data_IF_800009159938
#
_entry.id   IF_800009159938
#
_cell.length_a   1.000
_cell.length_b   1.000
_cell.length_c   1.000
_cell.angle_alpha   90.00
_cell.angle_beta   90.00
_cell.angle_gamma   90.00
#
_symmetry.space_group_name_H-M   'P 1'
#
loop_
_entity.id
_entity.type
_entity.pdbx_description
1 polymer ?
#
# COMPACT_ATOMS: atom_id res chain seq x y z
N UNK A 1 6.55 25.93 8.89
CA UNK A 1 6.92 24.68 7.98
C UNK A 1 8.03 24.02 8.37
N UNK A 2 7.93 22.60 8.26
CA UNK A 2 9.40 22.25 8.53
C UNK A 2 10.41 22.62 8.21
N UNK A 3 11.33 22.87 8.75
CA UNK A 3 12.75 23.47 8.13
C UNK A 3 14.10 22.06 7.56
N UNK A 4 14.62 22.53 6.97
CA UNK A 4 16.00 21.23 5.99
C UNK A 4 16.51 20.60 6.73
N UNK A 5 17.01 21.13 8.11
CA UNK A 5 17.34 20.64 9.64
C UNK A 5 16.21 19.67 10.23
N UNK A 6 14.99 19.77 10.05
CA UNK A 6 14.10 19.08 10.92
C UNK A 6 14.49 17.36 11.03
N UNK A 7 14.57 16.99 12.08
CA UNK A 7 14.94 15.26 12.72
C UNK A 7 13.28 14.57 11.98
N UNK A 8 13.12 14.36 10.82
CA UNK A 8 12.14 13.15 10.71
C UNK A 8 12.18 11.98 10.52
N UNK A 9 11.06 11.69 11.78
CA UNK A 9 10.99 10.26 12.03
C UNK A 9 9.94 8.91 11.16
N UNK A 10 10.52 7.99 9.65
CA UNK A 10 10.16 7.80 8.97
C UNK A 10 10.00 6.09 9.34
N UNK A 11 8.87 5.94 10.08
CA UNK A 11 8.20 4.38 10.38
C UNK A 11 7.96 3.53 9.48
N UNK A 12 8.32 2.44 9.13
CA UNK A 12 8.48 1.65 8.24
C UNK A 12 9.06 2.10 6.41
N UNK A 13 10.32 2.87 7.04
CA UNK A 13 11.02 3.29 6.30
C UNK A 13 11.66 2.18 5.11
N UNK A 14 11.66 1.03 5.04
CA UNK A 14 11.69 -0.14 4.51
C UNK A 14 10.55 -0.94 3.37
N UNK A 15 9.47 -0.36 4.21
CA UNK A 15 8.40 -0.63 2.63
C UNK A 15 8.19 -0.11 1.78
N UNK A 16 6.66 -0.32 0.47
CA UNK A 16 6.78 0.12 -0.36
C UNK A 16 6.26 2.00 -0.26
N UNK A 17 5.29 2.39 0.51
CA UNK A 17 5.80 3.79 0.63
C UNK A 17 6.43 4.40 1.82
N UNK A 18 7.09 3.74 2.93
CA UNK A 18 7.48 4.35 3.60
C UNK A 18 9.42 4.57 2.61
N UNK A 19 9.42 3.39 2.01
CA UNK A 19 10.57 3.55 1.13
C UNK A 19 10.76 5.00 0.00
N UNK A 20 9.29 5.25 -0.16
CA UNK A 20 9.54 6.15 -1.77
C UNK A 20 9.45 7.49 -0.70
N UNK A 21 8.49 7.46 0.47
CA UNK A 21 8.76 9.04 1.21
C UNK A 21 9.88 9.11 1.56
N UNK A 22 10.54 8.29 2.19
CA UNK A 22 12.19 8.45 2.69
C UNK A 22 12.91 9.31 1.45
N UNK A 23 13.27 8.45 0.60
CA UNK A 23 13.68 8.65 -1.41
C UNK A 23 13.13 10.38 -1.65
N UNK A 24 11.84 10.63 -1.58
CA UNK A 24 10.96 11.90 -1.69
C UNK A 24 11.82 12.91 -0.81
N UNK A 25 11.65 12.64 0.33
CA UNK A 25 12.34 13.53 1.06
C UNK A 25 13.89 14.37 1.01
N UNK A 26 14.64 12.95 0.73
CA UNK A 26 15.75 13.65 0.06
C UNK A 26 16.49 14.11 -0.69
N UNK A 27 15.44 13.77 -1.55
CA UNK A 27 15.14 14.67 -3.16
C UNK A 27 15.20 15.76 -2.64
N UNK A 28 14.06 16.55 -2.31
CA UNK A 28 13.95 17.52 -1.51
C UNK A 28 14.82 18.13 -0.39
N UNK A 29 16.07 17.87 -0.20
CA UNK A 29 16.79 17.76 0.67
C UNK A 29 16.31 17.82 2.21
N UNK A 30 16.03 17.10 2.97
CA UNK A 30 15.68 16.69 3.79
C UNK A 30 16.32 15.37 4.29
N UNK A 31 17.73 15.94 5.20
CA UNK A 31 18.78 14.76 5.29
C UNK A 31 18.90 14.03 6.68
N UNK A 32 18.16 14.91 7.51
CA UNK A 32 18.20 14.74 8.85
C UNK A 32 17.12 13.54 9.05
N UNK A 33 16.75 12.75 8.69
CA UNK A 33 16.37 11.43 8.74
C UNK A 33 16.39 10.09 9.41
N UNK A 34 15.27 9.33 10.22
CA UNK A 34 16.04 8.55 10.85
C UNK A 34 14.69 7.49 10.88
N UNK A 35 15.15 6.35 10.55
CA UNK A 35 14.90 5.12 10.37
C UNK A 35 14.55 3.75 10.97
N UNK A 36 14.08 2.89 11.72
CA UNK A 36 14.69 1.63 12.31
C UNK A 36 13.53 0.49 11.96
N UNK A 37 14.79 -0.27 11.47
CA UNK A 37 14.00 -1.92 10.93
C UNK A 37 13.41 -2.60 12.52
N UNK A 38 12.82 -3.02 11.77
CA UNK A 38 11.94 -3.89 13.04
C UNK A 38 12.36 -5.10 14.03
N UNK A 39 13.68 -5.25 13.75
CA UNK A 39 14.95 -6.02 14.34
C UNK A 39 14.99 -4.96 15.54
N UNK A 40 15.43 -3.59 14.93
CA UNK A 40 16.32 -2.55 15.41
C UNK A 40 15.02 -1.95 16.87
N UNK A 41 13.93 -1.90 16.37
CA UNK A 41 12.81 -1.24 16.69
C UNK A 41 11.46 -1.89 17.00
N UNK A 42 10.65 -2.61 16.88
CA UNK A 42 9.38 -3.40 17.92
C UNK A 42 8.00 -2.57 17.97
N UNK A 43 7.67 -1.85 17.13
CA UNK A 43 6.54 -1.39 17.33
C UNK A 43 5.69 -1.04 18.25
N UNK A 44 5.35 -2.97 18.01
CA UNK A 44 4.44 -3.33 19.60
C UNK A 44 5.27 -3.07 20.89
N UNK A 45 6.50 -3.02 21.02
CA UNK A 45 6.87 -2.77 22.54
C UNK A 45 6.82 -1.27 22.68
N UNK A 46 5.91 -0.46 23.49
CA UNK A 46 5.51 0.14 23.85
C UNK A 46 6.97 0.85 24.75
N UNK A 47 7.45 0.47 25.69
CA UNK A 47 8.61 0.56 26.37
C UNK A 47 9.90 1.14 25.44
N UNK A 48 10.08 0.12 24.58
CA UNK A 48 11.06 0.64 23.24
C UNK A 48 10.93 1.98 22.68
N UNK A 49 9.48 1.61 21.92
CA UNK A 49 9.04 3.19 21.28
C UNK A 49 9.43 4.22 22.56
N UNK A 50 8.77 4.29 23.46
CA UNK A 50 9.32 5.40 24.47
C UNK A 50 10.76 5.78 24.62
N UNK A 51 11.52 4.81 24.68
CA UNK A 51 13.10 4.96 24.73
C UNK A 51 13.57 5.61 23.66
N UNK A 52 13.29 5.12 22.98
CA UNK A 52 13.62 5.22 21.22
C UNK A 52 13.11 7.44 20.58
N UNK A 53 11.86 7.67 21.27
CA UNK A 53 11.57 8.96 21.36
C UNK A 53 12.44 9.64 22.60
N UNK A 54 12.55 9.01 23.86
CA UNK A 54 13.42 9.53 24.26
C UNK A 54 14.65 10.16 23.91
N UNK A 55 15.51 9.07 23.35
CA UNK A 55 17.19 9.34 22.95
C UNK A 55 16.69 9.95 21.92
N UNK A 56 15.82 9.98 20.24
CA UNK A 56 16.07 10.33 19.23
C UNK A 56 15.66 11.71 19.15
N UNK A 57 14.32 12.00 19.87
CA UNK A 57 13.89 13.03 19.78
C UNK A 57 13.57 14.04 18.32
N UNK A 58 12.43 13.03 17.65
CA UNK A 58 11.98 13.11 15.90
C UNK A 58 11.32 14.49 16.65
N UNK A 59 10.86 15.63 15.45
CA UNK A 59 10.05 16.77 15.38
C UNK A 59 9.38 16.52 14.64
N UNK A 60 9.37 15.65 13.85
CA UNK A 60 8.50 14.86 12.99
C UNK A 60 8.22 13.94 12.45
N UNK A 61 7.08 13.37 12.31
CA UNK A 61 6.93 11.64 12.33
C UNK A 61 6.13 11.30 11.39
N UNK A 62 6.63 10.54 9.74
CA UNK A 62 5.65 9.65 9.34
C UNK A 62 5.29 8.30 9.76
N UNK A 63 4.19 7.78 9.98
CA UNK A 63 3.53 6.80 10.39
C UNK A 63 3.04 5.76 9.06
N UNK A 64 4.35 5.16 8.55
CA UNK A 64 3.94 4.40 7.03
C UNK A 64 3.93 2.75 8.00
N UNK A 65 4.49 2.53 9.05
CA UNK A 65 4.47 0.98 9.73
C UNK A 65 2.68 0.61 9.33
N UNK A 66 3.00 -0.38 9.37
CA UNK A 66 1.21 -1.41 9.79
C UNK A 66 1.76 -2.60 9.40
N UNK A 67 0.80 -3.71 10.11
CA UNK A 67 0.29 -4.98 9.51
C UNK A 67 -0.41 -5.12 8.80
N UNK A 68 0.33 -5.63 7.16
CA UNK A 68 -0.85 -5.54 6.11
C UNK A 68 -0.74 -6.77 5.79
N UNK A 69 -1.70 -7.14 4.74
CA UNK A 69 -1.73 -8.08 3.77
C UNK A 69 -2.66 -7.79 3.21
N UNK A 70 -3.16 -9.29 2.08
CA UNK A 70 -3.94 -9.32 1.20
C UNK A 70 -5.58 -10.05 1.57
N UNK A 71 -6.43 -10.37 0.97
CA UNK A 71 -7.82 -10.49 1.36
C UNK A 71 -7.27 -11.99 2.48
N UNK A 72 -6.94 -13.03 1.60
CA UNK A 72 -6.77 -14.16 2.43
C UNK A 72 -5.81 -14.14 3.80
N UNK A 73 -5.21 -13.19 3.98
CA UNK A 73 -4.20 -13.12 5.65
C UNK A 73 -5.49 -11.97 6.11
N UNK A 74 -5.80 -11.40 5.86
CA UNK A 74 -6.77 -10.81 6.74
C UNK A 74 -8.37 -11.19 6.97
N UNK A 75 -8.51 -12.60 6.15
CA UNK A 75 -9.41 -13.11 6.66
C UNK A 75 -9.22 -14.39 7.84
N UNK A 76 -7.89 -14.69 7.84
CA UNK A 76 -7.52 -15.53 8.67
C UNK A 76 -6.80 -15.32 9.89
N UNK A 77 -6.25 -13.91 9.70
CA UNK A 77 -5.18 -13.65 11.15
C UNK A 77 -6.30 -12.42 11.89
N UNK A 78 -7.43 -12.11 11.62
CA UNK A 78 -8.49 -11.28 11.74
C UNK A 78 -8.02 -10.63 13.13
N UNK A 79 -7.75 -10.89 14.34
CA UNK A 79 -7.23 -10.49 15.71
C UNK A 79 -5.93 -10.16 15.77
N UNK A 80 -4.48 -10.50 14.84
CA UNK A 80 -3.38 -9.81 14.53
C UNK A 80 -3.80 -8.45 14.07
N UNK A 81 -4.97 -8.53 12.64
CA UNK A 81 -4.18 -7.01 11.96
C UNK A 81 -5.04 -6.04 12.68
N UNK A 82 -6.05 -6.01 13.51
CA UNK A 82 -6.68 -5.23 14.26
C UNK A 82 -5.59 -5.01 16.24
N UNK A 83 -5.14 -6.13 16.29
CA UNK A 83 -4.57 -5.58 17.57
C UNK A 83 -3.13 -4.84 17.35
N UNK A 84 -2.50 -5.70 16.25
CA UNK A 84 -1.34 -5.06 16.16
C UNK A 84 -0.98 -3.39 15.76
N UNK A 85 -1.82 -3.49 14.64
CA UNK A 85 -2.22 -1.80 14.00
C UNK A 85 -2.95 -0.92 15.26
N UNK A 86 -3.71 -1.33 16.04
CA UNK A 86 -4.19 -0.45 17.32
C UNK A 86 -2.72 -0.35 17.86
N UNK A 87 -1.91 -0.95 18.61
CA UNK A 87 -0.92 -0.89 19.23
C UNK A 87 0.24 -0.16 18.68
N UNK A 88 0.57 -0.19 17.49
CA UNK A 88 1.33 0.35 16.37
C UNK A 88 0.73 2.02 16.78
N UNK A 89 -0.04 2.43 16.44
CA UNK A 89 -0.99 3.51 16.59
C UNK A 89 -0.83 3.89 17.66
N UNK A 90 -0.97 3.38 18.36
CA UNK A 90 -0.97 4.35 20.04
C UNK A 90 0.52 4.43 20.84
N UNK A 91 1.00 2.71 20.90
CA UNK A 91 2.43 3.49 21.09
C UNK A 91 3.21 5.18 19.88
N UNK A 92 3.16 4.76 18.74
CA UNK A 92 3.66 5.95 17.67
C UNK A 92 2.94 7.45 17.97
N UNK A 93 2.08 7.52 17.52
CA UNK A 93 0.91 8.39 18.02
C UNK A 93 1.18 9.39 19.40
N UNK A 94 0.99 8.40 20.62
CA UNK A 94 1.12 8.55 21.74
C UNK A 94 2.52 9.69 22.66
N UNK A 95 3.29 8.22 22.46
CA UNK A 95 4.87 9.07 22.09
C UNK A 95 5.42 10.36 21.47
N UNK A 96 5.17 10.43 20.30
CA UNK A 96 4.71 11.72 18.93
C UNK A 96 4.08 12.73 20.21
N UNK A 97 3.16 12.75 20.64
CA UNK A 97 2.82 13.95 21.90
C UNK A 97 3.50 14.11 22.46
N UNK A 98 3.85 13.28 23.66
CA UNK A 98 4.12 13.44 24.76
C UNK A 98 5.69 13.94 24.60
N UNK A 99 6.33 13.72 23.55
CA UNK A 99 7.59 14.37 23.47
C UNK A 99 7.67 15.27 22.30
N UNK A 100 6.25 16.41 22.26
CA UNK A 100 6.02 17.38 21.25
C UNK A 100 6.41 17.51 20.01
N UNK A 101 5.84 16.44 19.34
CA UNK A 101 5.78 15.95 18.13
C UNK A 101 4.87 17.11 16.99
N UNK A 102 5.99 17.62 16.15
CA UNK A 102 5.52 19.28 15.79
C UNK A 102 4.40 18.82 14.81
N UNK A 103 4.64 17.68 14.18
CA UNK A 103 3.87 17.26 12.93
C UNK A 103 3.96 15.61 12.69
N UNK A 104 2.81 15.47 12.09
CA UNK A 104 2.71 13.88 12.26
C UNK A 104 2.04 13.03 11.12
N UNK A 105 1.98 12.78 10.45
CA UNK A 105 1.55 11.94 9.12
C UNK A 105 1.29 11.16 8.96
N UNK A 106 -0.07 10.55 9.09
CA UNK A 106 -0.59 8.73 9.31
C UNK A 106 -1.27 8.56 8.47
N UNK A 107 -0.50 7.20 7.69
CA UNK A 107 -0.58 6.27 6.50
C UNK A 107 -1.72 5.35 7.02
N UNK A 108 -3.31 6.02 6.56
CA UNK A 108 -4.29 5.08 6.71
C UNK A 108 -4.85 4.10 5.47
N UNK A 109 -6.28 3.91 4.90
CA UNK A 109 -6.31 3.26 3.73
C UNK A 109 -7.48 3.87 3.50
N UNK A 110 -8.08 3.76 2.01
CA UNK A 110 -9.54 3.51 1.61
C UNK A 110 -10.20 2.22 2.14
N UNK A 111 -9.24 1.44 2.45
CA UNK A 111 -10.90 0.61 3.02
C UNK A 111 -11.48 0.77 5.05
N UNK A 112 -11.06 2.19 4.95
CA UNK A 112 -11.91 2.81 6.34
C UNK A 112 -13.40 3.09 5.67
N UNK A 113 -13.68 2.81 4.47
CA UNK A 113 -14.78 3.46 3.81
C UNK A 113 -16.04 2.27 3.88
N UNK A 114 -17.47 2.28 3.79
CA UNK A 114 -18.35 1.62 3.91
C UNK A 114 -18.39 0.70 2.61
N UNK A 115 -18.87 -0.94 2.58
CA UNK A 115 -18.23 -1.36 1.44
C UNK A 115 -19.48 -0.86 0.31
N UNK A 116 -20.66 -0.46 1.25
CA UNK A 116 -21.30 0.24 -0.61
C UNK A 116 -21.47 1.75 -0.27
N UNK A 117 -20.20 2.31 0.06
CA UNK A 117 -20.35 4.03 0.26
C UNK A 117 -20.60 3.93 -1.22
N UNK A 118 -21.27 5.34 -1.53
CA UNK A 118 -21.27 6.37 -2.33
C UNK A 118 -20.23 6.64 -3.72
N UNK A 119 -20.08 6.23 -4.69
CA UNK A 119 -19.03 6.56 -5.79
C UNK A 119 -18.93 7.90 -6.31
N UNK A 120 -17.86 8.47 -6.50
CA UNK A 120 -17.02 8.15 -5.93
C UNK A 120 -17.17 8.92 -4.19
N UNK A 121 -15.97 7.98 -3.04
CA UNK A 121 -16.04 8.04 -2.26
C UNK A 121 -15.33 9.43 -1.36
N UNK A 122 -16.66 10.22 -0.76
CA UNK A 122 -15.68 11.63 0.01
C UNK A 122 -15.35 10.69 1.15
N UNK A 123 -14.68 11.94 1.89
CA UNK A 123 -14.05 11.64 3.43
C UNK A 123 -14.92 11.81 4.45
N UNK A 124 -16.29 12.42 3.77
CA UNK A 124 -17.93 12.55 4.39
C UNK A 124 -18.63 10.91 4.56
N UNK A 125 -18.04 10.04 3.80
CA UNK A 125 -18.69 8.60 3.44
C UNK A 125 -17.93 7.88 5.02
N UNK A 126 -17.33 8.17 5.83
CA UNK A 126 -16.19 7.49 6.81
C UNK A 126 -17.66 7.30 7.89
N UNK A 127 -17.97 6.12 8.14
CA UNK A 127 -18.33 5.15 9.29
C UNK A 127 -20.45 5.63 9.01
N UNK A 128 -20.64 5.74 7.88
CA UNK A 128 -22.14 5.77 7.02
C UNK A 128 -23.00 4.38 7.00
N UNK A 129 -22.13 3.64 6.69
CA UNK A 129 -22.66 1.85 6.90
C UNK A 129 -21.98 1.18 6.71
N UNK A 130 -22.10 -0.50 7.29
CA UNK A 130 -20.88 -1.69 7.62
C UNK A 130 -19.82 -1.22 6.54
N UNK A 131 -18.61 -2.03 7.12
CA UNK A 131 -17.62 -1.92 6.56
C UNK A 131 -17.24 -3.43 5.65
N UNK A 132 -16.29 -3.65 4.94
CA UNK A 132 -16.03 -4.77 3.80
C UNK A 132 -15.61 -6.00 5.00
N UNK A 133 -16.50 -6.88 5.25
CA UNK A 133 -16.03 -7.86 6.35
C UNK A 133 -14.76 -8.15 6.41
N UNK A 134 -14.66 -8.82 5.38
CA UNK A 134 -13.18 -10.03 4.92
C UNK A 134 -11.65 -8.66 5.55
N UNK A 135 -11.83 -7.39 5.03
CA UNK A 135 -10.97 -6.52 6.07
C UNK A 135 -11.70 -5.48 7.03
N UNK A 136 -12.64 -5.80 7.51
CA UNK A 136 -13.31 -4.93 8.82
C UNK A 136 -12.07 -4.72 10.01
N UNK A 137 -11.55 -5.75 10.20
CA UNK A 137 -10.76 -5.56 11.43
C UNK A 137 -9.53 -4.82 11.20
N UNK A 138 -9.08 -4.40 9.78
CA UNK A 138 -7.72 -3.78 9.48
C UNK A 138 -8.46 -2.61 9.53
N UNK A 139 -9.36 -2.21 8.86
CA UNK A 139 -10.18 -0.66 8.24
C UNK A 139 -10.41 -0.36 10.03
N UNK A 140 -10.99 -1.08 11.04
CA UNK A 140 -11.43 -0.39 12.56
C UNK A 140 -10.44 0.18 12.82
N UNK A 141 -9.01 -0.92 13.15
CA UNK A 141 -7.57 0.00 13.07
C UNK A 141 -7.17 1.11 12.87
N UNK A 142 -7.36 0.88 11.66
CA UNK A 142 -6.92 2.70 10.45
C UNK A 142 -8.01 2.99 10.77
N UNK A 143 -9.62 3.58 11.13
CA UNK A 143 -10.12 4.04 11.62
C UNK A 143 -9.87 4.88 13.08
N UNK A 144 -9.56 3.99 13.36
CA UNK A 144 -8.79 4.15 14.93
C UNK A 144 -7.75 5.48 15.16
N UNK A 145 -6.58 5.03 14.28
CA UNK A 145 -5.71 5.44 14.22
C UNK A 145 -5.58 6.99 13.57
N UNK A 146 -6.63 7.53 12.66
CA UNK A 146 -7.11 8.67 12.08
C UNK A 146 -8.36 9.44 12.88
N UNK A 147 -8.62 8.80 13.94
CA UNK A 147 -9.87 9.38 14.54
C UNK A 147 -8.72 9.96 16.22
N UNK A 148 -7.74 9.21 16.26
CA UNK A 148 -6.44 9.53 17.36
C UNK A 148 -5.75 10.54 16.70
N UNK A 149 -5.70 11.02 15.78
CA UNK A 149 -4.92 11.71 14.86
C UNK A 149 -6.33 13.42 15.28
N UNK A 150 -6.64 13.01 14.66
CA UNK A 150 -7.98 14.09 15.01
C UNK A 150 -8.64 14.88 16.21
N UNK A 151 -8.72 13.69 17.42
CA UNK A 151 -9.01 13.33 18.56
C UNK A 151 -7.22 14.49 19.34
N UNK A 152 -6.64 14.39 19.04
CA UNK A 152 -4.89 15.06 19.62
C UNK A 152 -5.48 16.11 19.15
N UNK A 153 -5.92 16.59 17.68
CA UNK A 153 -5.78 17.92 17.37
C UNK A 153 -6.81 19.02 18.00
N UNK A 154 -7.84 18.71 18.16
CA UNK A 154 -8.80 19.06 18.93
C UNK A 154 -8.76 19.52 20.00
N UNK A 155 -8.20 17.92 20.89
CA UNK A 155 -7.86 18.66 22.21
C UNK A 155 -6.40 19.19 22.69
N UNK A 156 -5.53 19.09 21.53
CA UNK A 156 -4.26 19.26 22.45
C UNK A 156 -3.12 20.73 21.30
N UNK A 157 -3.98 20.39 20.20
CA UNK A 157 -3.77 21.71 19.28
C UNK A 157 -2.36 20.98 18.72
N UNK A 158 -2.40 19.74 18.39
CA UNK A 158 -1.34 19.20 17.64
C UNK A 158 -1.92 19.44 16.09
N UNK A 159 -0.57 19.21 15.46
CA UNK A 159 -0.95 19.04 13.98
C UNK A 159 -0.63 17.64 13.23
N UNK A 160 -1.83 16.47 13.32
CA UNK A 160 -1.23 15.61 12.75
C UNK A 160 -2.15 15.01 12.15
N UNK A 161 -1.87 14.76 10.72
CA UNK A 161 -2.44 15.06 9.22
C UNK A 161 -2.93 13.20 9.42
N UNK A 162 -3.96 12.62 8.53
CA UNK A 162 -3.82 11.14 7.97
C UNK A 162 -4.30 11.28 6.66
N UNK A 163 -3.72 10.28 6.18
CA UNK A 163 -4.09 10.58 4.30
C UNK A 163 -4.40 8.85 4.13
N UNK A 164 -5.74 8.88 3.27
CA UNK A 164 -6.07 7.86 2.54
C UNK A 164 -6.01 7.19 1.67
N UNK A 165 -4.54 6.69 1.15
CA UNK A 165 -4.06 5.91 -0.02
C UNK A 165 -5.50 5.13 -0.62
N UNK A 166 -5.26 5.11 -2.56
CA UNK A 166 -6.32 4.31 -2.56
C UNK A 166 -5.20 2.96 -3.05
N UNK A 167 -5.23 1.99 -4.01
CA UNK A 167 -4.18 1.02 -3.95
C UNK A 167 -3.07 1.50 -4.83
N UNK A 168 -2.08 1.27 -3.90
CA UNK A 168 -0.79 1.69 -4.37
C UNK A 168 0.38 0.46 -5.20
N UNK A 169 0.86 0.67 -6.24
CA UNK A 169 1.68 0.30 -7.01
C UNK A 169 3.05 0.42 -7.35
N UNK A 170 4.26 0.05 -7.12
CA UNK A 170 5.72 0.68 -7.43
C UNK A 170 6.83 -0.13 -7.20
N UNK A 171 7.80 0.59 -7.39
CA UNK A 171 9.23 -0.22 -6.91
C UNK A 171 9.41 -0.91 -5.36
N UNK A 172 9.45 -1.91 -5.27
CA UNK A 172 9.78 -2.42 -3.64
C UNK A 172 8.51 -3.14 -3.66
N UNK A 173 7.57 -3.62 -4.30
CA UNK A 173 6.42 -4.44 -4.27
C UNK A 173 6.45 -5.74 -4.06
N UNK A 174 5.48 -6.43 -3.38
CA UNK A 174 5.30 -7.63 -3.27
C UNK A 174 4.95 -8.71 -4.89
N UNK A 175 6.16 -8.97 -4.90
CA UNK A 175 5.22 -10.46 -6.83
C UNK A 175 5.56 -11.33 -6.28
N UNK A 176 4.95 -12.14 -4.77
CA UNK A 176 4.78 -13.23 -4.56
C UNK A 176 3.17 -13.81 -4.59
N UNK A 177 3.48 -14.86 -5.45
CA UNK A 177 2.38 -15.04 -6.80
C UNK A 177 0.67 -15.76 -5.42
N UNK A 178 1.07 -15.74 -4.61
CA UNK A 178 -0.08 -15.99 -3.33
C UNK A 178 -0.62 -14.60 -2.91
N UNK A 179 0.67 -13.98 -2.09
CA UNK A 179 0.51 -12.66 -1.17
C UNK A 179 0.22 -11.47 -2.01
N UNK A 180 0.80 -11.66 -3.29
CA UNK A 180 0.59 -9.84 -3.46
C UNK A 180 -0.49 -9.49 -3.66
N UNK A 181 -0.55 -8.20 -3.86
CA UNK A 181 -1.74 -7.07 -5.15
C UNK A 181 -1.50 -7.75 -6.23
N UNK A 182 -2.61 -7.50 -6.63
CA UNK A 182 -3.45 -7.54 -8.14
C UNK A 182 -2.51 -7.22 -8.98
N UNK A 183 -1.88 -6.70 -8.97
CA UNK A 183 -1.25 -5.61 -10.08
C UNK A 183 0.16 -6.41 -10.52
N UNK A 184 1.20 -6.33 -8.83
CA UNK A 184 2.74 -7.26 -9.37
C UNK A 184 2.16 -8.40 -9.51
N UNK A 185 1.24 -9.20 -8.90
CA UNK A 185 0.99 -10.33 -9.52
C UNK A 185 1.12 -10.82 -10.52
N UNK A 186 -0.29 -10.01 -11.33
CA UNK A 186 -0.65 -10.25 -12.48
C UNK A 186 0.72 -9.71 -13.35
N UNK A 187 1.78 -8.66 -13.05
CA UNK A 187 3.30 -8.52 -14.10
C UNK A 187 4.39 -9.92 -14.16
N UNK A 188 3.99 -10.33 -13.42
CA UNK A 188 4.74 -11.60 -12.55
C UNK A 188 4.46 -12.91 -13.24
N UNK A 189 3.07 -13.19 -13.47
CA UNK A 189 2.42 -14.22 -14.07
C UNK A 189 2.50 -13.92 -15.56
N UNK A 190 1.79 -12.75 -16.29
CA UNK A 190 1.91 -12.90 -17.64
C UNK A 190 3.73 -12.82 -18.09
N UNK A 191 4.78 -12.25 -17.40
CA UNK A 191 6.29 -12.79 -17.58
C UNK A 191 6.28 -13.72 -17.41
N UNK A 192 6.22 -14.69 -16.66
CA UNK A 192 6.72 -15.88 -16.55
C UNK A 192 6.12 -16.75 -17.60
N UNK A 193 4.52 -16.70 -18.08
CA UNK A 193 4.18 -16.79 -18.67
C UNK A 193 4.81 -17.00 -20.43
N UNK A 194 4.89 -15.05 -20.71
CA UNK A 194 5.62 -15.10 -21.92
C UNK A 194 7.03 -15.99 -21.94
N UNK A 195 7.87 -15.99 -20.68
CA UNK A 195 8.75 -16.50 -20.75
C UNK A 195 8.79 -18.04 -21.48
N UNK A 196 7.98 -18.82 -20.57
CA UNK A 196 7.38 -20.37 -21.17
C UNK A 196 7.12 -20.73 -22.12
N UNK A 197 6.44 -19.55 -23.29
CA UNK A 197 5.60 -19.48 -24.48
C UNK A 197 7.20 -19.11 -25.43
N UNK A 198 8.36 -18.60 -24.82
CA UNK A 198 9.04 -18.41 -25.73
C UNK A 198 10.53 -19.42 -25.65
N UNK A 199 9.97 -20.08 -24.52
CA UNK A 199 11.39 -20.83 -24.51
C UNK A 199 12.51 -20.59 -23.75
N UNK A 200 11.82 -19.35 -23.02
CA UNK A 200 13.38 -18.82 -22.57
C UNK A 200 13.30 -19.04 -20.69
N UNK A 201 13.42 -20.64 -20.48
CA UNK A 201 13.93 -20.95 -18.97
C UNK A 201 15.33 -20.37 -18.36
N UNK A 202 16.03 -19.88 -18.89
CA UNK A 202 16.97 -18.63 -18.25
C UNK A 202 16.28 -17.87 -17.42
N UNK A 203 15.29 -17.26 -18.07
CA UNK A 203 14.87 -16.05 -17.70
C UNK A 203 13.68 -16.66 -16.40
N UNK A 204 13.03 -17.50 -17.21
CA UNK A 204 12.15 -18.56 -15.61
C UNK A 204 12.91 -18.83 -14.84
N UNK A 205 14.24 -19.54 -14.88
CA UNK A 205 15.20 -19.99 -13.50
C UNK A 205 15.22 -18.84 -12.70
N UNK A 206 15.62 -17.86 -13.30
CA UNK A 206 16.18 -16.40 -12.47
C UNK A 206 15.33 -15.77 -11.78
N UNK A 207 14.08 -15.48 -12.25
CA UNK A 207 12.81 -15.23 -11.31
C UNK A 207 12.42 -15.97 -10.67
N UNK A 208 12.84 -17.48 -10.64
CA UNK A 208 12.04 -18.10 -9.35
C UNK A 208 12.99 -18.52 -8.64
N UNK A 209 14.12 -18.55 -8.76
CA UNK A 209 15.87 -18.10 -7.94
C UNK A 209 15.53 -17.06 -6.88
N UNK A 210 14.96 -15.94 -7.43
CA UNK A 210 15.11 -14.75 -6.42
C UNK A 210 13.68 -14.34 -5.69
N UNK A 211 13.02 -15.41 -6.22
CA UNK A 211 11.37 -15.45 -5.51
C UNK A 211 10.58 -16.81 -5.71
N UNK A 212 11.58 -17.77 -4.64
CA UNK A 212 10.81 -19.26 -4.73
C UNK A 212 9.45 -19.46 -4.54
N UNK A 213 9.21 -20.28 -5.49
CA UNK A 213 7.11 -20.44 -5.54
C UNK A 213 7.04 -22.11 -4.91
N UNK A 214 6.18 -21.95 -4.03
CA UNK A 214 5.10 -23.41 -3.37
C UNK A 214 3.99 -23.34 -3.62
N UNK A 215 4.07 -24.73 -3.54
CA UNK A 215 2.31 -25.29 -3.70
C UNK A 215 2.52 -26.18 -2.67
N UNK A 216 0.88 -26.32 -2.09
CA UNK A 216 0.60 -27.51 -1.41
C UNK A 216 0.23 -28.43 -2.09
N UNK A 217 0.78 -29.98 -2.40
CA UNK A 217 0.10 -31.45 -2.88
C UNK A 217 -0.39 -32.42 -1.97
N UNK A 218 -1.97 -32.11 -1.32
CA UNK A 218 -1.90 -33.23 -0.30
C UNK A 218 -1.59 -32.39 0.84
N UNK A 219 -0.88 -32.96 1.81
CA UNK A 219 0.01 -32.36 3.26
C UNK A 219 1.35 -32.41 3.51
N UNK A 220 1.94 -32.58 1.56
CA UNK A 220 3.34 -32.38 1.01
C UNK A 220 3.49 -30.70 0.61
N UNK A 221 4.22 -30.11 0.60
CA UNK A 221 4.98 -28.66 0.69
C UNK A 221 5.75 -29.14 -0.79
N UNK A 222 5.55 -28.43 -1.84
CA UNK A 222 6.29 -28.36 -3.47
C UNK A 222 6.82 -27.17 -3.02
N UNK A 223 8.42 -27.05 -3.03
CA UNK A 223 8.86 -25.71 -3.24
C UNK A 223 9.92 -26.08 -4.38
N UNK A 224 9.66 -24.97 -5.65
CA UNK A 224 10.71 -24.67 -6.21
C UNK A 224 11.70 -23.67 -6.46
N UNK A 225 12.85 -23.43 -6.98
CA UNK A 225 13.58 -22.68 -7.06
C UNK A 225 14.27 -22.35 -8.71
N UNK A 226 15.24 -21.96 -8.78
CA UNK A 226 16.18 -21.94 -10.20
C UNK A 226 16.71 -23.01 -10.28
N UNK A 227 17.13 -23.86 -9.33
CA UNK A 227 17.85 -25.33 -9.63
C UNK A 227 16.91 -26.60 -9.93
N UNK A 228 15.62 -26.37 -9.70
CA UNK A 228 14.54 -27.30 -9.94
C UNK A 228 14.21 -27.55 -11.30
N UNK A 229 13.59 -28.98 -11.44
CA UNK A 229 13.39 -29.56 -12.79
C UNK A 229 12.38 -28.97 -13.59
N UNK A 230 12.17 -28.85 -14.75
CA UNK A 230 11.56 -27.94 -15.41
C UNK A 230 9.95 -28.14 -15.39
N UNK A 231 9.81 -29.61 -15.15
CA UNK A 231 8.55 -30.56 -15.13
C UNK A 231 7.94 -30.03 -13.57
N UNK A 232 8.95 -30.06 -12.56
CA UNK A 232 8.34 -29.50 -11.43
C UNK A 232 8.39 -27.84 -11.13
N UNK A 233 8.34 -27.20 -11.95
CA UNK A 233 8.35 -25.37 -12.12
C UNK A 233 7.10 -25.66 -12.92
N UNK A 234 6.91 -25.77 -14.15
CA UNK A 234 5.90 -26.05 -14.80
C UNK A 234 4.31 -26.74 -14.23
N UNK A 235 4.70 -27.81 -13.22
CA UNK A 235 3.69 -28.02 -12.68
C UNK A 235 3.23 -26.75 -11.41
N UNK A 236 4.10 -26.38 -10.44
CA UNK A 236 3.96 -25.20 -9.81
C UNK A 236 3.21 -24.18 -10.65
N UNK A 237 3.84 -23.46 -11.41
CA UNK A 237 3.39 -22.38 -12.02
C UNK A 237 2.26 -23.08 -12.64
N UNK A 238 1.69 -23.81 -13.37
CA UNK A 238 0.56 -24.47 -13.62
C UNK A 238 -0.61 -24.48 -12.25
N UNK A 239 -0.48 -24.47 -11.18
CA UNK A 239 -1.38 -24.30 -9.90
C UNK A 239 -1.89 -22.36 -9.54
N UNK A 240 -0.67 -22.20 -10.24
CA UNK A 240 -0.95 -20.18 -9.98
C UNK A 240 -1.88 -19.68 -11.23
N UNK A 241 -1.89 -20.70 -12.39
CA UNK A 241 -2.87 -20.67 -13.77
C UNK A 241 -1.78 -20.09 -14.58
N UNK A 242 -0.47 -20.39 -14.38
CA UNK A 242 0.46 -19.74 -15.44
C UNK A 242 0.61 -20.84 -16.49
N UNK A 243 0.35 -20.87 -17.82
CA UNK A 243 0.68 -21.36 -18.23
C UNK A 243 1.57 -21.02 -19.87
N UNK A 244 2.37 -21.93 -20.59
CA UNK A 244 2.78 -21.15 -21.90
C UNK A 244 1.89 -20.44 -22.78
N UNK A 245 0.38 -21.14 -22.78
CA UNK A 245 -0.76 -20.89 -23.69
C UNK A 245 -1.63 -19.66 -23.43
N UNK A 246 -1.43 -19.58 -21.58
CA UNK A 246 -2.84 -18.88 -21.09
C UNK A 246 -2.17 -18.17 -19.72
N UNK A 247 -2.68 -17.33 -19.23
CA UNK A 247 -2.79 -16.96 -17.97
C UNK A 247 -3.70 -17.04 -17.34
N UNK A 248 -4.40 -17.42 -16.43
CA UNK A 248 -5.58 -17.59 -15.59
C UNK A 248 -5.96 -16.99 -14.14
N UNK A 249 -6.67 -16.20 -14.52
CA UNK A 249 -6.68 -14.48 -13.58
C UNK A 249 -8.07 -15.35 -12.39
N UNK A 250 -8.21 -14.81 -11.59
CA UNK A 250 -9.40 -15.01 -10.66
C UNK A 250 -10.44 -13.73 -11.05
N UNK A 251 -11.92 -14.54 -10.44
CA UNK A 251 -12.98 -13.80 -10.94
C UNK A 251 -13.74 -13.84 -12.35
N UNK A 252 -14.28 -12.22 -12.92
CA UNK A 252 -14.21 -12.02 -13.72
C UNK A 252 -13.48 -11.21 -14.61
N UNK A 253 -13.06 -10.53 -13.93
CA UNK A 253 -12.58 -8.90 -14.16
C UNK A 253 -12.63 -7.60 -14.17
N UNK A 254 -14.26 -7.94 -14.00
CA UNK A 254 -15.29 -6.53 -13.75
C UNK A 254 -14.74 -5.58 -13.08
N UNK A 255 -14.21 -6.05 -12.05
CA UNK A 255 -14.33 -4.89 -10.59
C UNK A 255 -13.33 -3.60 -11.10
N UNK A 256 -13.59 -2.40 -10.75
CA UNK A 256 -13.12 -1.57 -10.95
C UNK A 256 -12.17 -0.71 -9.48
N UNK A 257 -11.31 -0.59 -10.31
CA UNK A 257 -10.12 -0.20 -9.38
C UNK A 257 -9.56 1.37 -9.79
N UNK A 258 -8.59 1.85 -8.45
CA UNK A 258 -8.25 3.06 -8.53
C UNK A 258 -6.74 2.53 -8.23
N UNK A 259 -5.71 3.24 -9.11
CA UNK A 259 -4.46 2.60 -8.79
C UNK A 259 -3.68 3.94 -8.87
N UNK A 260 -2.49 4.27 -7.89
CA UNK A 260 -1.74 5.10 -7.63
C UNK A 260 -0.21 4.78 -7.80
N UNK A 261 0.24 5.11 -8.41
CA UNK A 261 2.16 4.87 -8.58
C UNK A 261 2.81 5.53 -7.04
N UNK A 262 3.72 4.90 -6.30
CA UNK A 262 4.08 4.70 -4.90
C UNK A 262 5.11 6.19 -4.60
N UNK A 263 5.60 6.19 -5.88
CA UNK A 263 6.57 7.44 -5.94
C UNK A 263 5.50 9.09 -5.57
N UNK A 264 4.38 8.81 -6.33
CA UNK A 264 3.19 9.60 -6.52
C UNK A 264 2.76 9.84 -4.99
N UNK A 265 2.15 8.63 -4.57
CA UNK A 265 1.90 8.73 -3.47
C UNK A 265 2.60 9.44 -2.10
N UNK A 266 4.33 8.70 -2.20
CA UNK A 266 5.14 9.64 -1.34
C UNK A 266 5.43 11.32 -1.49
N UNK A 267 5.29 11.43 -3.09
CA UNK A 267 5.13 13.28 -3.23
C UNK A 267 3.95 13.51 -2.62
N UNK A 268 2.55 13.34 -2.90
CA UNK A 268 1.08 13.76 -2.08
C UNK A 268 1.97 13.83 -0.72
N UNK A 269 2.02 12.63 0.25
CA UNK A 269 2.53 12.09 1.06
C UNK A 269 3.35 13.69 1.72
N UNK A 270 4.46 13.97 1.76
CA UNK A 270 5.86 14.97 1.43
C UNK A 270 5.06 16.30 1.32
N UNK A 271 3.79 16.40 0.59
CA UNK A 271 3.26 17.63 -0.12
C UNK A 271 2.66 17.90 1.43
N UNK A 272 1.17 17.14 1.53
CA UNK A 272 0.74 17.16 2.91
C UNK A 272 1.22 17.43 4.12
N UNK A 273 2.87 16.98 4.05
CA UNK A 273 3.31 16.73 5.76
C UNK A 273 4.23 18.43 5.64
N UNK A 274 4.48 18.91 4.40
CA UNK A 274 5.59 20.01 4.56
C UNK A 274 4.44 21.49 4.32
N UNK A 275 3.18 21.07 3.45
CA UNK A 275 2.48 22.60 3.21
C UNK A 275 1.26 22.63 3.64
N UNK A 276 0.62 21.61 4.01
CA UNK A 276 -0.77 21.45 4.51
C UNK A 276 -0.78 21.25 6.21
N UNK A 277 -1.34 22.54 6.82
CA UNK A 277 -1.81 22.12 8.50
C UNK A 277 -3.19 21.57 8.89
N UNK A 278 -3.73 21.18 10.15
CA UNK A 278 -4.68 20.61 10.51
C UNK A 278 -5.67 21.32 10.13
N UNK A 279 -5.88 22.37 9.94
CA UNK A 279 -6.84 23.75 10.15
C UNK A 279 -7.42 23.88 8.84
N UNK A 280 -6.16 23.29 7.26
CA UNK A 280 -6.44 23.51 6.06
C UNK A 280 -7.02 22.09 5.98
N UNK A 281 -7.63 21.10 6.66
CA UNK A 281 -8.33 19.84 6.40
C UNK A 281 -9.61 19.89 6.60
N UNK A 282 -10.28 20.81 6.85
CA UNK A 282 -11.95 21.50 7.40
C UNK A 282 -12.40 22.69 7.31
N UNK A 283 -13.82 22.60 7.06
CA UNK A 283 -14.28 23.41 7.14
C UNK A 283 -15.03 23.89 8.39
N UNK A 284 -14.80 25.09 9.16
CA UNK A 284 -15.64 24.92 10.45
C UNK A 284 -17.22 25.14 9.97
N UNK A 285 -18.15 24.18 10.74
CA UNK A 285 -19.47 24.10 10.51
C UNK A 285 -20.06 23.87 12.10
N UNK A 286 -20.91 25.07 12.59
CA UNK A 286 -21.86 24.95 13.43
C UNK A 286 -22.82 24.17 13.52
N UNK A 287 -23.42 23.40 14.70
CA UNK A 287 -24.39 22.49 14.37
C UNK A 287 -25.54 23.14 15.13
N UNK A 288 -27.18 22.41 15.35
CA UNK A 288 -27.86 23.41 15.03
C UNK A 288 -27.86 23.62 17.22
N UNK A 289 -26.70 23.32 17.60
CA UNK A 289 -26.37 23.90 19.04
C UNK A 289 -25.72 24.50 19.27
N UNK A 290 -24.95 25.41 18.30
CA UNK A 290 -23.74 26.28 17.85
C UNK A 290 -22.86 25.58 18.50
N UNK A 291 -22.69 24.37 18.53
CA UNK A 291 -21.00 23.37 19.00
C UNK A 291 -20.24 23.16 17.17
N UNK A 292 -18.99 23.91 17.28
CA UNK A 292 -18.49 23.50 15.81
C UNK A 292 -17.63 22.24 15.87
N UNK A 293 -18.57 21.05 14.85
CA UNK A 293 -18.86 19.84 14.96
C UNK A 293 -17.34 19.94 13.39
N UNK A 294 -16.05 19.29 14.12
CA UNK A 294 -15.16 19.20 13.05
C UNK A 294 -14.76 17.39 12.85
N UNK A 295 -15.16 17.16 11.89
CA UNK A 295 -15.13 15.80 11.46
C UNK A 295 -14.19 15.59 9.80
N UNK A 296 -13.87 14.15 9.87
CA UNK A 296 -13.65 14.11 8.87
C UNK A 296 -12.15 14.51 8.14
N UNK A 297 -11.73 14.82 8.81
CA UNK A 297 -10.27 15.96 8.76
C UNK A 297 -9.16 15.15 7.50
N UNK A 298 -9.62 13.67 7.92
CA UNK A 298 -8.44 13.03 6.39
C UNK A 298 -8.70 13.25 4.95
N UNK A 299 -7.74 12.92 4.29
CA UNK A 299 -7.33 13.38 3.12
C UNK A 299 -7.15 12.29 2.45
N UNK A 300 -8.19 11.97 0.94
CA UNK A 300 -7.90 11.27 0.06
C UNK A 300 -7.07 11.22 -0.48
N UNK A 301 -6.06 9.92 -0.99
CA UNK A 301 -5.05 10.02 -1.83
C UNK A 301 -4.91 9.14 -3.34
N UNK A 302 -5.42 9.65 -4.08
CA UNK A 302 -5.62 9.11 -5.04
C UNK A 302 -5.27 10.04 -6.58
N UNK A 303 -6.16 9.20 -7.47
CA UNK A 303 -6.00 9.85 -9.04
C UNK A 303 -7.19 10.24 -9.32
N UNK A 304 -8.58 9.74 -8.74
CA UNK A 304 -9.60 10.10 -9.68
C UNK A 304 -10.20 9.35 -10.81
N UNK A 305 -9.98 8.34 -10.84
CA UNK A 305 -9.52 7.19 -12.21
C UNK A 305 -9.61 6.16 -12.36
N UNK A 306 -10.08 5.37 -12.39
CA UNK A 306 -10.92 3.94 -12.17
C UNK A 306 -10.79 3.21 -13.70
N UNK A 307 -10.11 2.14 -13.48
CA UNK A 307 -9.83 1.34 -14.35
C UNK A 307 -10.41 -0.20 -14.10
N UNK A 308 -11.21 -1.00 -15.13
CA UNK A 308 -11.51 -2.42 -14.74
C UNK A 308 -10.19 -3.34 -14.59
N UNK A 309 -10.04 -4.21 -13.44
CA UNK A 309 -8.85 -5.53 -13.69
C UNK A 309 -8.56 -5.75 -14.97
N UNK A 310 -9.79 -6.30 -15.74
CA UNK A 310 -9.54 -6.43 -17.08
C UNK A 310 -8.83 -5.91 -18.17
N UNK A 311 -8.87 -4.50 -17.79
CA UNK A 311 -8.45 -3.53 -18.93
C UNK A 311 -6.83 -3.60 -18.32
N UNK A 312 -6.54 -3.68 -17.03
CA UNK A 312 -5.20 -3.49 -16.17
C UNK A 312 -4.29 -4.84 -16.75
N UNK A 313 -4.80 -6.22 -16.89
CA UNK A 313 -4.76 -7.11 -17.26
C UNK A 313 -3.97 -6.88 -18.62
N UNK A 314 -4.70 -6.37 -19.75
CA UNK A 314 -4.43 -5.98 -21.10
C UNK A 314 -3.20 -5.10 -21.36
N UNK A 315 -3.55 -3.96 -20.42
CA UNK A 315 -2.21 -3.52 -20.40
C UNK A 315 -1.15 -3.70 -20.30
N UNK A 316 -1.15 -4.65 -19.25
CA UNK A 316 0.00 -5.70 -18.31
C UNK A 316 0.32 -6.29 -19.88
N UNK A 317 -0.32 -7.16 -20.56
CA UNK A 317 0.08 -8.41 -21.22
C UNK A 317 0.77 -7.38 -22.41
N UNK A 318 0.21 -6.43 -22.88
CA UNK A 318 0.63 -5.58 -24.34
C UNK A 318 1.94 -5.13 -23.94
N UNK A 319 2.51 -4.41 -22.91
CA UNK A 319 3.50 -4.03 -22.10
C UNK A 319 4.47 -5.08 -22.22
N UNK A 320 4.40 -6.33 -21.90
CA UNK A 320 5.01 -7.77 -21.90
C UNK A 320 5.54 -8.52 -23.03
N UNK A 321 4.03 -7.96 -23.65
CA UNK A 321 4.33 -8.61 -25.18
C UNK A 321 3.94 -9.62 -25.05
N UNK A 322 2.85 -10.55 -24.10
CA UNK A 322 2.71 -12.00 -24.18
C UNK A 322 1.95 -12.07 -25.46
N UNK A 323 1.66 -13.49 -26.21
CA UNK A 323 1.21 -13.82 -27.41
C UNK A 323 0.16 -15.05 -26.98
N UNK A 324 0.03 -15.35 -25.51
CA UNK A 324 -0.61 -16.31 -25.31
C UNK A 324 -2.51 -15.57 -25.01
N UNK A 325 -3.12 -16.32 -24.07
CA UNK A 325 -4.54 -15.85 -23.36
C UNK A 325 -4.44 -15.49 -22.09
N UNK A 326 -5.53 -14.39 -21.95
CA UNK A 326 -6.23 -14.26 -20.71
C UNK A 326 -7.24 -15.18 -20.00
N UNK A 327 -7.41 -15.53 -18.98
CA UNK A 327 -8.13 -16.56 -18.61
C UNK A 327 -8.88 -16.25 -17.56
N UNK A 328 -10.02 -16.11 -17.00
CA UNK A 328 -11.02 -15.72 -15.88
C UNK A 328 -11.37 -16.56 -15.26
N UNK A 329 -11.10 -17.07 -13.97
CA UNK A 329 -11.56 -18.13 -13.30
C UNK A 329 -12.74 -17.93 -12.29
N UNK A 330 -14.04 -17.76 -13.05
CA UNK A 330 -15.17 -17.39 -12.65
C UNK A 330 -15.68 -17.86 -10.85
N UNK A 331 -15.07 -19.33 -10.49
CA UNK A 331 -15.14 -20.20 -9.42
C UNK A 331 -14.84 -19.05 -8.23
N UNK A 332 -13.91 -18.17 -8.34
CA UNK A 332 -13.07 -17.49 -7.69
C UNK A 332 -14.05 -15.90 -7.57
N UNK A 333 -14.52 -15.18 -5.98
CA UNK A 333 -14.71 -14.01 -5.73
C UNK A 333 -14.19 -12.59 -6.61
N UNK A 334 -15.19 -11.98 -7.17
CA UNK A 334 -14.61 -10.48 -7.60
C UNK A 334 -13.95 -9.67 -6.71
N UNK A 335 -14.26 -9.52 -5.01
CA UNK A 335 -14.57 -8.93 -4.10
C UNK A 335 -15.34 -7.62 -4.36
N UNK A 336 -14.94 -6.32 -3.88
CA UNK A 336 -16.10 -5.23 -3.76
C UNK A 336 -16.12 -4.45 -5.51
N UNK A 337 -17.19 -4.27 -6.24
CA UNK A 337 -17.45 -3.89 -7.31
C UNK A 337 -16.77 -3.00 -7.81
N UNK A 338 -16.91 -1.52 -7.40
CA UNK A 338 -16.02 -0.38 -7.12
C UNK A 338 -15.58 0.01 -6.21
N UNK A 339 -14.35 0.79 -6.68
CA UNK A 339 -13.63 1.87 -5.25
C UNK A 339 -12.85 2.36 -6.16
N UNK A 340 -13.68 4.17 -5.70
CA UNK A 340 -13.23 5.64 -6.25
C UNK A 340 -13.24 6.16 -5.68
N UNK A 341 -11.93 7.13 -4.90
CA UNK A 341 -12.29 8.01 -4.60
C UNK A 341 -12.18 9.02 -4.81
N UNK A 342 -13.06 10.04 -3.97
CA UNK A 342 -12.98 11.78 -4.52
C UNK A 342 -11.60 12.24 -4.12
N UNK A 343 -11.12 12.70 -4.96
CA UNK A 343 -9.82 13.84 -4.88
C UNK A 343 -10.16 15.29 -4.49
N UNK A 344 -11.27 15.46 -4.48
CA UNK A 344 -11.59 17.06 -4.73
C UNK A 344 -10.59 17.63 -3.65
N UNK A 345 -10.88 17.76 -2.50
CA UNK A 345 -9.88 17.96 -1.01
C UNK A 345 -8.58 17.98 -1.10
N UNK A 346 -7.62 17.19 -1.85
CA UNK A 346 -6.03 16.52 -2.07
C UNK A 346 -5.69 17.99 -3.32
N UNK A 347 -6.61 17.90 -4.05
CA UNK A 347 -6.54 19.03 -5.68
C UNK A 347 -6.69 20.26 -4.85
N UNK A 348 -7.75 20.56 -4.30
CA UNK A 348 -7.74 21.74 -3.46
C UNK A 348 -6.10 22.58 -2.63
N UNK A 349 -5.74 21.43 -1.80
CA UNK A 349 -4.59 21.46 -1.26
C UNK A 349 -3.33 21.64 -1.93
N UNK A 350 -3.47 21.65 -2.95
CA UNK A 350 -2.24 21.97 -3.98
C UNK A 350 -1.62 21.14 -4.76
N UNK A 351 -1.92 19.69 -4.96
CA UNK A 351 -1.69 18.30 -5.65
C UNK A 351 -2.79 17.80 -6.43
N UNK A 352 -1.83 17.45 -7.58
CA UNK A 352 -2.49 16.38 -8.57
C UNK A 352 -1.21 15.54 -8.53
N UNK A 353 -2.21 14.65 -8.89
CA UNK A 353 -1.14 13.01 -9.68
C UNK A 353 -0.29 13.42 -11.06
N UNK A 354 0.66 12.75 -11.85
CA UNK A 354 0.97 13.30 -13.09
C UNK A 354 1.19 11.77 -13.78
N UNK A 355 1.71 10.77 -12.65
CA UNK A 355 1.98 9.26 -13.73
C UNK A 355 0.32 8.77 -13.80
N UNK A 356 -0.24 8.29 -15.27
CA UNK A 356 -1.17 7.52 -15.36
C UNK A 356 -0.59 6.48 -15.54
N UNK A 357 -1.94 5.06 -15.37
CA UNK A 357 -1.76 3.93 -15.15
C UNK A 357 -0.64 3.16 -16.02
N UNK A 358 -0.81 3.57 -17.67
CA UNK A 358 -0.16 2.71 -18.44
C UNK A 358 1.53 3.04 -18.68
N UNK A 359 1.74 4.45 -18.05
CA UNK A 359 2.88 4.52 -17.90
C UNK A 359 4.00 4.11 -16.57
N UNK A 360 2.97 3.98 -15.13
CA UNK A 360 3.20 3.18 -14.07
C UNK A 360 3.54 1.73 -14.01
N UNK A 361 2.71 0.86 -15.24
CA UNK A 361 2.81 0.01 -15.14
C UNK A 361 4.19 -0.49 -16.22
N UNK A 362 4.81 0.31 -17.03
CA UNK A 362 6.00 0.45 -18.32
C UNK A 362 7.59 0.70 -17.04
N UNK A 363 7.20 1.15 -16.09
CA UNK A 363 7.63 1.49 -15.18
C UNK A 363 8.35 0.69 -14.13
N UNK A 364 7.09 0.09 -13.91
CA UNK A 364 6.91 -0.87 -13.28
C UNK A 364 7.65 -2.49 -13.28
N UNK A 365 7.43 -2.50 -14.52
CA UNK A 365 7.65 -3.41 -15.50
C UNK A 365 9.50 -3.62 -16.25
N UNK A 366 10.01 -2.28 -16.06
CA UNK A 366 11.27 -2.23 -16.44
C UNK A 366 11.78 -2.24 -14.94
N UNK A 367 11.38 -1.62 -13.93
CA UNK A 367 11.97 -2.15 -12.41
C UNK A 367 12.41 -3.57 -11.85
N UNK A 368 10.88 -4.41 -12.61
CA UNK A 368 10.93 -5.82 -12.75
C UNK A 368 11.99 -6.40 -12.91
N UNK A 369 12.01 -6.12 -14.08
CA UNK A 369 13.37 -6.65 -14.93
C UNK A 369 14.41 -6.27 -14.33
N UNK A 370 15.15 -5.18 -14.00
CA UNK A 370 16.15 -4.45 -13.56
C UNK A 370 16.51 -5.72 -12.07
N UNK A 371 15.58 -5.95 -11.45
CA UNK A 371 16.00 -6.86 -9.92
C UNK A 371 16.14 -8.27 -10.64
N UNK A 372 15.23 -8.69 -11.70
CA UNK A 372 16.35 -9.79 -11.98
C UNK A 372 17.10 -10.15 -12.85
N UNK A 373 17.59 -8.89 -13.32
CA UNK A 373 19.35 -8.84 -13.87
C UNK A 373 20.41 -8.82 -12.66
N UNK A 374 20.06 -7.58 -11.67
CA UNK A 374 20.92 -7.21 -10.71
C UNK A 374 21.76 -8.33 -10.02
N UNK A 375 20.59 -8.99 -9.23
CA UNK A 375 20.95 -10.43 -8.45
C UNK A 375 22.16 -10.93 -8.82
N UNK A 376 22.58 -11.30 -9.96
CA UNK A 376 23.98 -12.10 -10.06
C UNK A 376 25.42 -11.26 -9.86
N UNK A 377 25.25 -9.80 -9.51
CA UNK A 377 26.84 -9.15 -9.29
C UNK A 377 26.73 -8.79 -8.00
N UNK A 378 26.40 -9.33 -6.37
CA UNK A 378 26.72 -9.78 -5.08
C UNK A 378 26.20 -10.82 -4.33
N UNK A 379 27.20 -12.01 -4.65
CA UNK A 379 26.89 -12.84 -4.01
C UNK A 379 28.33 -13.26 -3.94
#
# INVERSE_FOLDING_TARGET
MLSKSTKIYVAGHHGLVGSAIWNNLKQRGYNNLIGRSHRELDLLDGAAVKRFFDEEQPEAVVLAAAHVGGIMANLQYRADFIYQNLQIQQNVIGESWKHGVKKLLFLGSTCIYPREAPQPMTEDSLLTSPLEYTNEPYAIAKIAGLKMCESFNLQYGTNYIAVMPTNLYGPNDNFHLENSHVLPAMIRKIYLAKCLNEGDWEAVRKDIEIRPVSMKKGDEKIIVDGLSKESDIVEVLAHYGITKEAVTLWGTGAPMREFLWSEEMADASVHVLLNVDFKDTYKENLNADNINEIRNCHINVGTGKEISIKQVAELIMKEIGFKGELRWDRSKPDGTLKKLTDVTKLHSLGWHHKIEIDEGIHRLYQWYLQGICINHKEV
#
